data_IF_956446306762
#
_entry.id   IF_956446306762
#
_cell.length_a   1.000
_cell.length_b   1.000
_cell.length_c   1.000
_cell.angle_alpha   90.00
_cell.angle_beta   90.00
_cell.angle_gamma   90.00
#
_symmetry.space_group_name_H-M   'P 1'
#
loop_
_entity.id
_entity.type
_entity.pdbx_description
1 polymer ?
#
# COMPACT_ATOMS: atom_id res chain seq x y z
N UNK A 1 11.64 -15.65 -1.99
CA UNK A 1 12.92 -14.69 -1.65
C UNK A 1 12.39 -13.55 -1.27
N UNK A 2 12.75 -12.63 -2.42
CA UNK A 2 12.44 -11.19 -2.52
C UNK A 2 10.98 -10.69 -1.44
N UNK A 3 9.88 -11.25 -1.54
CA UNK A 3 8.77 -11.22 -0.22
C UNK A 3 8.92 -11.33 1.17
N UNK A 4 9.50 -12.12 1.32
CA UNK A 4 9.99 -12.39 2.25
C UNK A 4 11.07 -11.70 3.10
N UNK A 5 11.85 -11.02 2.34
CA UNK A 5 12.88 -9.67 2.90
C UNK A 5 12.65 -8.71 2.88
N UNK A 6 11.15 -8.23 1.88
CA UNK A 6 10.68 -7.28 2.06
C UNK A 6 9.51 -6.92 2.91
N UNK A 7 8.64 -8.19 3.06
CA UNK A 7 7.72 -7.85 4.64
C UNK A 7 8.79 -7.98 5.88
N UNK A 8 10.19 -8.47 6.16
CA UNK A 8 11.00 -8.30 7.60
C UNK A 8 11.18 -6.74 7.34
N UNK A 9 11.30 -6.18 6.48
CA UNK A 9 11.99 -4.60 6.65
C UNK A 9 11.00 -4.03 7.26
N UNK A 10 9.56 -4.12 6.75
CA UNK A 10 8.67 -3.05 7.43
C UNK A 10 8.19 -3.07 8.45
N UNK A 11 8.25 -4.38 8.81
CA UNK A 11 7.62 -5.49 10.47
C UNK A 11 8.62 -4.31 11.18
N UNK A 12 10.21 -4.79 11.25
CA UNK A 12 11.13 -4.01 11.96
C UNK A 12 11.19 -2.61 11.13
N UNK A 13 10.94 -1.70 10.87
CA UNK A 13 11.05 -0.52 10.70
C UNK A 13 9.95 0.23 11.42
N UNK A 14 8.53 -0.45 11.21
CA UNK A 14 7.40 0.25 12.31
C UNK A 14 8.04 -0.09 13.81
N UNK A 15 8.38 -1.50 14.19
CA UNK A 15 9.34 -1.64 15.76
C UNK A 15 9.59 -0.79 15.93
N UNK A 16 10.66 -0.55 15.49
CA UNK A 16 12.20 0.44 16.11
C UNK A 16 11.52 2.17 16.41
N UNK A 17 10.41 2.20 15.58
CA UNK A 17 9.60 3.51 15.44
C UNK A 17 8.95 3.50 16.86
N UNK A 18 8.17 2.63 17.34
CA UNK A 18 7.32 2.46 18.63
C UNK A 18 8.65 2.17 19.35
N UNK A 19 9.68 1.59 19.52
CA UNK A 19 10.31 1.14 20.44
C UNK A 19 11.11 2.82 20.92
N UNK A 20 11.19 3.43 20.08
CA UNK A 20 12.06 4.73 20.19
C UNK A 20 10.87 5.86 20.51
N UNK A 21 9.66 6.13 19.93
CA UNK A 21 8.84 6.88 20.17
C UNK A 21 7.53 6.62 20.84
N UNK A 22 6.90 7.53 21.21
CA UNK A 22 5.57 7.59 22.14
C UNK A 22 4.35 8.43 22.00
N UNK A 23 3.53 7.90 21.94
CA UNK A 23 2.22 8.71 21.95
C UNK A 23 2.03 10.07 20.81
N UNK A 24 2.41 11.21 20.73
CA UNK A 24 2.87 12.13 19.35
C UNK A 24 3.83 12.20 18.71
N UNK A 25 4.63 12.27 19.04
CA UNK A 25 6.25 11.76 18.25
C UNK A 25 5.92 10.54 17.59
N UNK A 26 5.71 9.36 18.05
CA UNK A 26 5.31 8.07 17.47
C UNK A 26 4.13 8.63 16.20
N UNK A 27 3.05 9.38 16.49
CA UNK A 27 2.19 9.40 14.92
C UNK A 27 2.41 10.64 14.13
N UNK A 28 3.79 11.10 14.28
CA UNK A 28 4.03 12.23 13.44
C UNK A 28 5.20 11.06 12.82
N UNK A 29 5.90 10.84 13.38
CA UNK A 29 7.23 9.98 12.30
C UNK A 29 6.44 8.74 12.02
N UNK A 30 5.39 8.27 12.29
CA UNK A 30 4.81 7.29 11.22
C UNK A 30 3.62 7.61 10.66
N UNK A 31 3.42 9.10 10.62
CA UNK A 31 2.89 9.82 9.34
C UNK A 31 4.25 10.32 7.99
N UNK A 32 4.94 10.56 8.58
CA UNK A 32 6.32 11.01 7.80
C UNK A 32 6.55 9.74 7.12
N UNK A 33 6.94 8.96 7.64
CA UNK A 33 6.79 7.40 7.15
C UNK A 33 5.89 6.88 5.82
N UNK A 34 5.25 6.87 6.34
CA UNK A 34 3.52 6.61 5.03
C UNK A 34 3.66 7.95 4.41
N UNK A 35 3.79 8.87 3.98
CA UNK A 35 4.28 9.75 3.31
C UNK A 35 5.04 9.57 1.98
N UNK A 36 6.09 8.90 2.74
CA UNK A 36 7.37 8.71 1.71
C UNK A 36 7.09 7.06 1.13
N UNK A 37 6.45 5.68 1.71
CA UNK A 37 5.75 5.26 1.36
C UNK A 37 4.54 5.18 0.10
N UNK A 38 3.77 6.43 0.40
CA UNK A 38 3.10 6.87 -0.61
C UNK A 38 3.85 7.76 -1.61
N UNK A 39 4.83 8.04 -1.66
CA UNK A 39 5.25 8.67 -2.76
C UNK A 39 6.10 7.95 -3.38
N UNK A 40 6.76 6.60 -3.20
CA UNK A 40 7.22 5.69 -3.77
C UNK A 40 7.16 5.11 -5.24
N UNK A 41 5.42 4.60 -4.99
CA UNK A 41 4.63 4.61 -6.02
C UNK A 41 4.51 5.24 -7.32
N UNK A 42 4.71 6.66 -6.93
CA UNK A 42 4.18 7.78 -7.49
C UNK A 42 5.80 7.72 -8.47
N UNK A 43 6.74 7.96 -7.92
CA UNK A 43 8.01 8.34 -8.38
C UNK A 43 8.85 6.62 -9.36
N UNK A 44 8.17 5.31 -8.83
CA UNK A 44 8.97 4.11 -9.18
C UNK A 44 9.29 3.99 -10.92
N UNK A 45 7.66 4.29 -11.37
CA UNK A 45 7.34 4.46 -12.67
C UNK A 45 8.59 4.99 -13.34
N UNK A 46 8.71 6.27 -12.93
CA UNK A 46 9.27 7.23 -13.80
C UNK A 46 11.01 7.07 -14.16
N UNK A 47 11.42 6.63 -12.36
CA UNK A 47 12.85 6.17 -12.32
C UNK A 47 13.20 5.05 -13.24
N UNK A 48 12.12 3.87 -13.28
CA UNK A 48 12.03 2.61 -13.91
C UNK A 48 12.22 3.02 -15.56
N UNK A 49 11.73 4.09 -15.98
CA UNK A 49 11.34 4.48 -17.65
C UNK A 49 13.05 5.14 -17.53
N UNK A 50 13.29 6.04 -17.13
CA UNK A 50 14.65 6.37 -17.31
C UNK A 50 16.04 5.69 -16.69
N UNK A 51 15.96 4.27 -16.45
CA UNK A 51 16.69 3.72 -16.13
C UNK A 51 16.59 2.31 -17.66
N UNK A 52 15.46 2.43 -18.09
CA UNK A 52 15.40 1.98 -19.38
C UNK A 52 15.83 2.43 -20.73
N UNK A 53 15.99 4.07 -20.58
CA UNK A 53 16.31 4.69 -21.49
C UNK A 53 17.38 4.64 -21.62
N UNK A 54 18.42 4.30 -20.56
CA UNK A 54 20.49 3.59 -20.23
C UNK A 54 20.71 2.50 -20.98
N UNK A 55 19.24 1.09 -20.90
CA UNK A 55 20.14 0.30 -21.14
C UNK A 55 18.50 -1.08 -20.75
N UNK A 56 19.35 -2.18 -20.67
CA UNK A 56 18.44 -3.24 -20.67
C UNK A 56 17.76 -3.56 -19.48
N UNK A 57 16.76 -4.31 -19.35
CA UNK A 57 15.81 -4.32 -18.03
C UNK A 57 16.11 -4.78 -16.49
N UNK A 58 17.68 -5.44 -17.19
CA UNK A 58 17.93 -5.59 -15.80
C UNK A 58 18.82 -4.90 -15.11
N UNK A 59 19.19 -3.44 -15.73
CA UNK A 59 19.81 -2.78 -14.91
C UNK A 59 18.66 -2.17 -13.98
N UNK A 60 17.08 -2.15 -13.68
CA UNK A 60 16.13 -2.10 -12.85
C UNK A 60 16.63 -2.58 -11.49
N UNK A 61 17.08 -3.96 -11.94
CA UNK A 61 17.34 -4.80 -10.47
C UNK A 61 18.58 -4.58 -10.25
N UNK A 62 19.91 -3.89 -10.78
CA UNK A 62 20.84 -3.78 -10.40
C UNK A 62 20.29 -2.36 -9.69
N UNK A 63 19.93 -1.41 -10.09
CA UNK A 63 19.43 -0.43 -9.51
C UNK A 63 19.19 -0.72 -8.20
N UNK A 64 17.99 -1.32 -8.08
CA UNK A 64 17.66 -1.94 -6.74
C UNK A 64 18.43 -3.08 -5.71
N UNK A 65 19.39 -3.52 -6.38
CA UNK A 65 20.60 -4.20 -5.56
C UNK A 65 21.79 -2.97 -4.52
N UNK A 66 21.79 -2.10 -5.70
CA UNK A 66 22.46 -0.86 -5.26
C UNK A 66 22.20 0.14 -4.17
N UNK A 67 20.45 0.34 -4.32
CA UNK A 67 19.97 0.87 -3.77
C UNK A 67 19.42 0.01 -2.16
N UNK A 68 19.24 -1.15 -2.27
CA UNK A 68 19.41 -2.20 -0.83
C UNK A 68 20.50 -2.19 -0.33
N UNK A 69 21.74 -2.31 -1.13
CA UNK A 69 23.15 -2.33 -0.16
C UNK A 69 23.47 -1.46 0.52
N UNK A 70 23.23 -0.19 -0.39
CA UNK A 70 23.47 1.17 0.29
C UNK A 70 22.52 1.12 1.71
N UNK A 71 21.20 0.92 1.19
CA UNK A 71 20.33 1.24 2.91
C UNK A 71 20.88 0.19 4.08
N UNK A 72 21.42 -0.89 3.39
CA UNK A 72 21.90 -1.94 4.47
C UNK A 72 23.32 -1.85 5.03
N UNK A 73 24.17 -1.01 4.72
CA UNK A 73 25.67 -0.46 5.13
C UNK A 73 25.00 0.52 5.92
N UNK A 74 23.97 1.69 5.68
CA UNK A 74 23.55 2.77 6.38
C UNK A 74 22.94 2.51 7.53
N UNK A 75 21.96 1.43 7.73
CA UNK A 75 21.65 0.78 8.79
C UNK A 75 22.02 -0.03 9.18
N UNK A 76 23.11 -0.68 9.04
CA UNK A 76 24.11 -1.32 9.86
C UNK A 76 25.18 -0.68 10.71
N UNK A 77 25.99 0.37 9.79
CA UNK A 77 26.47 1.47 10.68
C UNK A 77 26.06 2.41 11.88
N UNK A 78 24.83 2.67 11.27
CA UNK A 78 23.71 4.12 11.93
C UNK A 78 22.56 3.54 13.01
N UNK A 79 21.99 2.35 12.51
CA UNK A 79 20.97 1.72 13.35
C UNK A 79 21.28 1.09 14.72
N UNK A 80 21.09 1.53 15.85
CA UNK A 80 21.99 1.02 17.03
C UNK A 80 20.00 -0.19 17.40
N UNK A 81 21.13 -1.15 18.33
CA UNK A 81 19.41 -2.06 18.20
C UNK A 81 19.03 -1.01 19.74
N UNK A 82 17.31 -1.15 19.30
CA UNK A 82 16.35 -0.44 20.02
C UNK A 82 15.86 -1.54 20.54
N UNK A 83 15.84 -2.71 21.22
CA UNK A 83 14.78 -3.50 21.82
C UNK A 83 15.82 -3.79 23.12
N UNK A 84 14.94 -3.56 23.95
CA UNK A 84 15.62 -3.61 25.55
C UNK A 84 16.10 -5.27 25.71
N UNK A 85 16.76 -5.33 26.54
CA UNK A 85 17.27 -6.86 26.86
C UNK A 85 15.71 -7.54 27.51
N UNK A 86 15.25 -6.72 28.40
CA UNK A 86 13.94 -7.47 29.16
C UNK A 86 12.85 -7.53 28.20
N UNK A 87 12.75 -6.63 27.23
CA UNK A 87 11.42 -6.96 26.17
C UNK A 87 12.19 -8.21 25.19
N UNK A 88 12.81 -8.73 25.22
CA UNK A 88 13.47 -9.87 24.31
C UNK A 88 12.79 -11.17 24.84
N UNK A 89 12.01 -11.93 23.96
CA UNK A 89 11.12 -12.64 23.69
C UNK A 89 11.37 -13.69 23.01
N UNK A 90 12.14 -14.98 23.39
CA UNK A 90 12.14 -16.22 22.92
C UNK A 90 11.21 -16.54 21.69
N UNK A 91 11.57 -16.70 20.74
CA UNK A 91 10.83 -16.92 19.27
C UNK A 91 10.32 -18.29 19.83
N UNK A 92 8.97 -18.40 20.07
CA UNK A 92 8.22 -19.75 20.70
C UNK A 92 7.16 -20.20 19.05
N UNK A 93 7.19 -20.87 18.70
CA UNK A 93 6.55 -21.56 17.79
C UNK A 93 4.50 -20.94 18.48
N UNK A 94 4.21 -21.39 19.73
CA UNK A 94 2.91 -21.52 20.62
C UNK A 94 2.70 -19.60 20.79
N UNK A 95 3.94 -18.73 20.58
CA UNK A 95 3.17 -17.39 20.49
C UNK A 95 3.24 -16.78 19.23
N UNK A 96 3.29 -17.62 18.41
CA UNK A 96 3.35 -17.04 16.45
C UNK A 96 2.01 -18.22 16.35
N UNK A 97 1.16 -19.18 17.01
CA UNK A 97 0.10 -19.73 17.00
C UNK A 97 -0.79 -19.10 17.96
N UNK A 98 -1.02 -17.93 18.98
CA UNK A 98 -1.35 -18.02 20.07
C UNK A 98 -1.79 -16.71 19.01
N UNK A 99 -1.09 -15.86 18.34
CA UNK A 99 -1.63 -14.56 17.69
C UNK A 99 -1.88 -14.76 16.53
N UNK A 100 -1.81 -15.81 15.90
CA UNK A 100 -2.87 -16.09 14.51
C UNK A 100 -4.23 -16.53 15.18
N UNK A 101 -4.12 -17.57 15.90
CA UNK A 101 -5.72 -17.74 16.70
C UNK A 101 -6.29 -16.28 17.62
N UNK A 102 -5.73 -15.66 17.99
CA UNK A 102 -6.15 -14.34 18.56
C UNK A 102 -6.90 -13.10 17.14
N UNK A 103 -5.98 -13.72 15.75
CA UNK A 103 -6.89 -12.84 15.00
C UNK A 103 -8.14 -13.65 14.47
N UNK A 104 -8.12 -15.12 14.00
CA UNK A 104 -8.90 -16.18 13.66
C UNK A 104 -10.25 -16.45 14.23
N UNK A 105 -9.79 -16.03 16.03
CA UNK A 105 -10.80 -15.84 16.51
C UNK A 105 -12.20 -14.65 16.79
N UNK A 106 -11.07 -13.57 16.58
CA UNK A 106 -11.81 -12.61 16.72
C UNK A 106 -12.55 -12.11 15.51
N UNK A 107 -13.66 -12.23 15.14
CA UNK A 107 -14.51 -11.80 13.92
C UNK A 107 -14.61 -10.26 13.26
N UNK A 108 -14.00 -9.38 14.55
CA UNK A 108 -14.11 -7.71 13.60
C UNK A 108 -12.88 -8.21 12.58
N UNK A 109 -11.51 -7.97 13.76
CA UNK A 109 -10.23 -8.40 12.93
C UNK A 109 -10.28 -9.18 11.98
N UNK A 110 -10.94 -10.58 11.75
CA UNK A 110 -10.88 -11.24 10.82
C UNK A 110 -11.77 -10.82 9.47
N UNK A 111 -12.83 -10.03 9.69
CA UNK A 111 -13.81 -10.03 8.67
C UNK A 111 -13.24 -8.32 8.21
N UNK A 112 -12.53 -7.60 8.52
CA UNK A 112 -11.86 -6.23 8.23
C UNK A 112 -10.46 -7.02 7.48
N UNK A 113 -9.60 -7.33 8.02
CA UNK A 113 -8.76 -8.30 7.60
C UNK A 113 -8.66 -9.04 6.08
N UNK A 114 -9.58 -9.72 6.15
CA UNK A 114 -10.04 -10.42 5.16
C UNK A 114 -10.48 -9.85 4.12
N UNK A 115 -11.37 -8.40 3.92
CA UNK A 115 -11.62 -7.34 3.33
C UNK A 115 -10.74 -6.55 2.57
N UNK A 116 -9.66 -6.08 3.56
CA UNK A 116 -8.54 -5.54 3.59
C UNK A 116 -7.93 -6.48 2.62
N UNK A 117 -7.34 -7.67 2.57
CA UNK A 117 -6.87 -8.44 1.60
C UNK A 117 -7.00 -8.63 0.30
N UNK A 118 -8.58 -8.92 0.02
CA UNK A 118 -8.83 -8.91 -1.23
C UNK A 118 -8.77 -7.48 -1.71
N UNK A 119 -9.26 -6.09 -0.72
CA UNK A 119 -8.98 -5.17 -1.86
C UNK A 119 -7.24 -4.89 -2.15
N UNK A 120 -6.86 -5.45 -1.03
CA UNK A 120 -4.87 -4.97 -1.60
C UNK A 120 -4.75 -5.78 -3.06
N UNK A 121 -5.70 -7.43 -3.35
CA UNK A 121 -5.26 -8.13 -3.72
C UNK A 121 -5.60 -7.78 -5.31
N UNK A 122 -6.80 -7.13 -5.01
CA UNK A 122 -7.31 -5.98 -6.57
C UNK A 122 -6.37 -5.25 -6.91
N UNK A 123 -5.87 -4.24 -5.87
CA UNK A 123 -4.89 -3.24 -6.53
C UNK A 123 -3.47 -3.48 -6.39
N UNK A 124 -3.09 -4.69 -6.11
CA UNK A 124 -1.98 -5.23 -6.77
C UNK A 124 -2.09 -6.34 -8.35
N UNK A 125 -3.45 -7.10 -8.01
CA UNK A 125 -3.72 -7.74 -9.42
C UNK A 125 -3.97 -6.40 -10.81
N UNK A 126 -4.34 -5.23 -10.49
CA UNK A 126 -4.10 -3.77 -11.18
C UNK A 126 -2.80 -3.10 -11.74
N UNK A 127 -1.75 -3.30 -10.34
CA UNK A 127 -0.35 -2.70 -10.59
C UNK A 127 0.37 -3.52 -11.49
N UNK A 128 0.20 -4.93 -11.49
CA UNK A 128 0.85 -6.23 -12.30
C UNK A 128 0.15 -5.54 -13.92
N UNK A 129 -0.38 -5.47 -14.04
CA UNK A 129 -1.33 -5.47 -15.40
C UNK A 129 -1.44 -3.91 -16.34
N UNK A 130 -1.16 -3.12 -14.59
CA UNK A 130 -1.06 -1.76 -16.04
C UNK A 130 -0.32 -1.29 -16.52
N UNK A 131 1.30 -1.73 -16.99
CA UNK A 131 1.49 -1.50 -18.04
C UNK A 131 0.97 -2.45 -19.72
N UNK A 132 0.36 -3.50 -19.17
CA UNK A 132 -0.54 -4.06 -20.46
C UNK A 132 -2.06 -3.36 -20.91
N UNK A 133 -2.43 -2.83 -19.50
CA UNK A 133 -3.34 -1.81 -19.84
C UNK A 133 -3.23 -0.73 -20.82
N UNK A 134 -2.24 0.52 -19.80
CA UNK A 134 -1.96 1.77 -20.56
C UNK A 134 -1.40 1.94 -21.52
N UNK A 135 -0.38 1.11 -21.87
CA UNK A 135 0.47 0.73 -22.84
C UNK A 135 0.19 0.21 -24.33
N UNK A 136 -0.34 -1.16 -23.98
CA UNK A 136 -0.59 -2.15 -25.11
C UNK A 136 -2.21 -2.08 -24.99
N UNK A 137 -2.63 -1.68 -24.27
CA UNK A 137 -4.49 -1.57 -24.88
C UNK A 137 -4.94 0.25 -25.11
N UNK A 138 -4.09 0.90 -24.60
CA UNK A 138 -4.73 2.43 -24.98
C UNK A 138 -3.23 3.08 -24.91
N UNK A 139 -2.15 2.61 -25.37
CA UNK A 139 -0.90 3.01 -26.30
C UNK A 139 -0.40 4.29 -25.69
N UNK A 140 -0.52 4.72 -24.19
CA UNK A 140 0.34 5.59 -23.70
C UNK A 140 1.68 5.65 -23.96
N UNK A 141 2.48 4.64 -23.72
CA UNK A 141 3.37 4.68 -24.13
C UNK A 141 4.56 5.21 -23.01
N UNK A 142 5.43 6.83 -23.04
CA UNK A 142 6.07 7.54 -22.56
C UNK A 142 5.00 7.87 -21.46
N UNK A 143 3.74 8.23 -21.51
CA UNK A 143 2.90 8.79 -20.61
C UNK A 143 2.17 7.82 -19.85
N UNK A 144 3.37 6.87 -19.54
CA UNK A 144 2.40 5.66 -18.52
C UNK A 144 2.53 6.10 -17.33
N UNK A 145 4.07 6.83 -16.93
CA UNK A 145 3.96 7.31 -15.38
C UNK A 145 2.93 8.54 -15.20
N UNK A 146 3.26 9.05 -16.19
CA UNK A 146 2.44 10.43 -15.45
C UNK A 146 0.70 10.02 -15.34
N UNK A 147 -0.07 8.53 -15.96
CA UNK A 147 -1.34 8.00 -15.52
C UNK A 147 -1.13 7.54 -14.71
N UNK A 148 0.19 7.03 -14.12
CA UNK A 148 0.04 6.14 -13.07
C UNK A 148 0.24 6.95 -11.74
N UNK A 149 1.24 8.14 -11.69
CA UNK A 149 1.27 9.65 -10.90
C UNK A 149 -0.18 10.29 -10.59
N UNK A 150 -1.18 10.40 -11.24
CA UNK A 150 -2.11 10.68 -11.50
C UNK A 150 -2.88 9.83 -10.36
N UNK A 151 -3.20 8.44 -10.60
CA UNK A 151 -3.86 7.24 -9.64
C UNK A 151 -3.63 7.31 -8.04
N UNK A 152 -2.22 7.17 -7.62
CA UNK A 152 -1.17 7.69 -7.04
C UNK A 152 -1.96 9.43 -6.12
N UNK A 153 -1.85 10.14 -6.75
CA UNK A 153 -2.67 11.39 -6.69
C UNK A 153 -4.14 11.44 -6.19
N UNK A 154 -4.52 10.67 -6.83
CA UNK A 154 -5.98 10.47 -6.33
C UNK A 154 -6.01 9.74 -4.91
N UNK A 155 -4.89 8.99 -4.63
CA UNK A 155 -5.34 8.14 -3.37
C UNK A 155 -4.49 9.34 -2.28
N UNK A 156 -3.68 10.29 -2.64
CA UNK A 156 -3.04 11.16 -1.49
C UNK A 156 -4.00 12.23 -1.40
N UNK A 157 -5.04 12.45 -2.21
CA UNK A 157 -5.67 13.53 -1.92
C UNK A 157 -7.10 12.69 -0.74
N UNK A 158 -7.42 11.44 -1.59
CA UNK A 158 -8.07 10.85 -0.62
C UNK A 158 -7.97 10.22 1.04
N UNK A 159 -6.65 10.30 0.78
CA UNK A 159 -6.18 10.14 2.25
C UNK A 159 -5.85 11.36 3.21
N UNK A 160 -5.69 12.74 2.58
CA UNK A 160 -6.16 13.85 3.26
C UNK A 160 -7.83 14.06 3.52
N UNK A 161 -8.50 13.68 2.22
CA UNK A 161 -10.14 13.94 2.76
C UNK A 161 -10.59 13.15 3.65
N UNK A 162 -9.58 11.72 3.94
CA UNK A 162 -10.34 10.91 5.27
C UNK A 162 -9.63 11.17 6.41
N UNK A 163 -8.60 11.72 6.65
CA UNK A 163 -8.05 12.54 7.70
C UNK A 163 -8.97 14.10 8.33
N UNK A 164 -9.83 14.21 7.47
CA UNK A 164 -10.66 15.40 7.81
C UNK A 164 -12.00 15.20 8.37
N UNK A 165 -12.23 14.57 7.65
CA UNK A 165 -13.50 13.67 7.78
C UNK A 165 -13.78 12.13 8.84
N UNK A 166 -13.09 11.76 8.80
CA UNK A 166 -13.12 10.22 9.94
C UNK A 166 -13.41 10.48 11.35
N UNK A 167 -12.58 11.72 11.84
CA UNK A 167 -13.18 12.50 13.53
C UNK A 167 -14.74 12.67 13.31
N UNK A 168 -15.58 13.13 12.02
CA UNK A 168 -16.56 13.24 12.25
C UNK A 168 -17.86 11.96 12.30
N UNK A 169 -17.61 11.45 10.76
CA UNK A 169 -18.60 10.31 10.76
C UNK A 169 -17.68 8.89 10.91
N UNK A 170 -17.03 8.85 11.25
CA UNK A 170 -16.36 7.16 12.08
C UNK A 170 -15.79 6.58 10.98
N UNK A 171 -14.74 5.44 11.12
CA UNK A 171 -13.66 4.70 10.59
C UNK A 171 -15.28 3.65 9.71
N UNK A 172 -16.17 2.71 10.74
CA UNK A 172 -16.53 2.30 10.56
C UNK A 172 -17.42 2.61 9.02
N UNK A 173 -18.40 3.73 9.21
CA UNK A 173 -19.13 4.34 8.43
C UNK A 173 -18.60 4.71 6.92
N UNK A 174 -17.35 5.38 6.90
CA UNK A 174 -16.29 5.93 5.69
C UNK A 174 -16.00 4.33 5.04
N UNK A 175 -15.19 3.68 5.21
CA UNK A 175 -14.74 2.33 4.83
C UNK A 175 -15.65 1.69 4.45
N UNK A 176 -16.82 1.38 5.15
CA UNK A 176 -18.11 0.99 4.33
C UNK A 176 -18.66 1.54 3.03
N UNK A 177 -19.16 2.58 3.09
CA UNK A 177 -19.05 3.28 2.11
C UNK A 177 -18.07 3.36 0.72
N UNK A 178 -16.90 3.88 1.09
CA UNK A 178 -15.80 3.25 0.22
C UNK A 178 -15.48 2.17 -0.41
N UNK A 179 -16.10 1.09 0.14
CA UNK A 179 -15.64 -0.42 -0.80
C UNK A 179 -17.22 -0.37 -1.33
N UNK A 180 -18.21 -0.02 -0.66
CA UNK A 180 -19.59 -0.04 -1.85
C UNK A 180 -19.36 1.12 -2.99
N UNK A 181 -19.09 2.52 -3.02
CA UNK A 181 -18.16 2.81 -4.25
C UNK A 181 -17.43 2.20 -5.16
N UNK A 182 -16.55 1.25 -4.55
CA UNK A 182 -15.63 0.85 -5.22
C UNK A 182 -16.01 -0.35 -5.99
N UNK A 183 -16.71 -1.26 -4.90
CA UNK A 183 -17.39 -2.23 -5.74
C UNK A 183 -18.51 -2.01 -6.70
N UNK A 184 -19.14 -0.53 -6.51
CA UNK A 184 -19.95 -0.32 -7.65
C UNK A 184 -18.96 0.42 -9.06
N UNK A 185 -17.77 0.61 -8.69
CA UNK A 185 -17.00 1.30 -9.56
C UNK A 185 -16.36 0.04 -10.66
N UNK A 186 -16.19 -1.10 -9.71
CA UNK A 186 -15.34 -2.26 -10.51
C UNK A 186 -16.55 -3.26 -11.15
N UNK A 187 -17.85 -3.22 -11.00
CA UNK A 187 -18.73 -3.69 -11.23
C UNK A 187 -19.11 -2.94 -12.81
N UNK A 188 -19.29 -1.80 -12.67
CA UNK A 188 -19.21 -0.75 -13.95
C UNK A 188 -18.37 -1.40 -14.81
N UNK A 189 -17.22 -1.27 -14.26
CA UNK A 189 -15.62 -1.55 -15.50
C UNK A 189 -16.07 -2.98 -15.92
N UNK A 190 -16.70 -3.74 -15.64
CA UNK A 190 -16.61 -4.99 -15.53
C UNK A 190 -17.69 -5.06 -16.81
N UNK A 191 -18.83 -4.30 -16.71
CA UNK A 191 -19.71 -4.41 -17.65
C UNK A 191 -19.52 -3.70 -18.64
N UNK A 192 -18.80 -2.68 -18.64
CA UNK A 192 -18.32 -1.78 -19.67
C UNK A 192 -17.65 -2.32 -20.94
N UNK A 193 -16.64 -3.27 -19.89
CA UNK A 193 -15.58 -4.25 -20.99
C UNK A 193 -16.13 -5.30 -21.39
N UNK A 194 -17.50 -5.59 -21.30
CA UNK A 194 -18.31 -6.85 -21.31
C UNK A 194 -19.01 -6.43 -22.68
N UNK A 195 -19.90 -5.27 -22.79
CA UNK A 195 -19.89 -4.35 -23.86
C UNK A 195 -19.48 -3.83 -25.08
N UNK A 196 -18.01 -3.87 -24.74
CA UNK A 196 -17.17 -3.68 -25.69
C UNK A 196 -15.79 -2.55 -25.57
N UNK A 197 -14.73 -2.28 -26.56
CA UNK A 197 -13.76 -1.45 -25.75
C UNK A 197 -14.47 -0.02 -25.13
N UNK A 198 -13.48 -0.18 -24.06
CA UNK A 198 -13.83 1.19 -23.41
C UNK A 198 -12.79 2.45 -23.77
N UNK A 199 -13.05 3.61 -23.99
CA UNK A 199 -12.78 4.63 -23.82
C UNK A 199 -12.09 5.00 -22.73
N UNK A 200 -10.70 5.50 -23.10
CA UNK A 200 -9.41 6.05 -22.05
C UNK A 200 -9.89 6.45 -21.34
N UNK A 201 -10.68 7.48 -21.40
CA UNK A 201 -10.99 9.10 -20.42
C UNK A 201 -12.19 8.33 -19.73
N UNK A 202 -12.84 7.28 -19.82
CA UNK A 202 -14.01 7.02 -18.99
C UNK A 202 -13.40 5.73 -18.15
N UNK A 203 -12.44 4.77 -18.90
CA UNK A 203 -11.39 3.64 -18.15
C UNK A 203 -10.75 4.41 -16.92
N UNK A 204 -10.00 5.53 -17.43
CA UNK A 204 -9.70 6.27 -16.34
C UNK A 204 -10.23 6.98 -15.25
N UNK A 205 -10.95 7.44 -15.88
CA UNK A 205 -11.86 8.19 -14.65
C UNK A 205 -12.27 7.20 -13.26
N UNK A 206 -12.61 6.48 -14.04
CA UNK A 206 -13.40 5.35 -12.93
C UNK A 206 -12.43 4.70 -12.32
N UNK A 207 -11.11 4.74 -12.88
CA UNK A 207 -10.37 3.99 -12.23
C UNK A 207 -9.23 4.95 -10.91
N UNK A 208 -9.50 6.35 -11.24
CA UNK A 208 -9.15 7.54 -10.45
C UNK A 208 -10.21 7.62 -9.18
N UNK A 209 -11.75 7.54 -9.22
CA UNK A 209 -12.93 7.20 -8.36
C UNK A 209 -12.43 5.42 -8.04
N UNK A 210 -12.24 4.31 -8.46
CA UNK A 210 -11.59 3.54 -7.25
C UNK A 210 -10.87 3.75 -6.40
N UNK A 211 -9.62 4.32 -7.02
CA UNK A 211 -8.26 4.12 -6.12
C UNK A 211 -8.94 5.31 -5.13
N UNK A 212 -9.16 6.73 -5.52
CA UNK A 212 -9.48 7.37 -4.63
C UNK A 212 -10.59 6.54 -3.12
N UNK A 213 -11.61 5.72 -3.34
CA UNK A 213 -11.89 5.12 -2.78
C UNK A 213 -10.92 3.92 -2.03
N UNK A 214 -10.38 3.54 -2.61
CA UNK A 214 -9.24 2.28 -1.84
C UNK A 214 -8.72 2.72 -1.10
N UNK A 215 -8.13 3.96 -1.04
CA UNK A 215 -7.36 4.42 0.07
C UNK A 215 -8.13 4.75 1.50
N UNK A 216 -9.28 5.48 0.83
CA UNK A 216 -9.88 5.73 2.06
C UNK A 216 -10.68 4.68 3.39
N UNK A 217 -10.84 3.40 2.09
CA UNK A 217 -11.40 2.33 2.26
C UNK A 217 -10.10 1.68 3.18
N UNK A 218 -9.08 1.08 2.57
CA UNK A 218 -7.68 0.59 3.08
C UNK A 218 -7.12 1.05 4.37
N UNK A 219 -7.12 2.32 4.75
CA UNK A 219 -6.94 3.27 5.62
C UNK A 219 -7.54 2.70 6.88
N UNK A 220 -9.15 3.20 6.66
CA UNK A 220 -10.12 2.33 7.88
C UNK A 220 -10.28 1.11 8.69
N UNK A 221 -9.88 0.05 7.21
CA UNK A 221 -10.26 -0.80 7.79
C UNK A 221 -9.06 -1.70 8.27
N UNK A 222 -7.79 -0.72 8.20
CA UNK A 222 -6.75 -1.83 8.82
C UNK A 222 -6.71 -1.23 10.24
N UNK A 223 -7.05 -0.17 10.50
CA UNK A 223 -7.53 0.49 11.67
C UNK A 223 -8.26 -0.24 12.64
N UNK A 224 -9.88 -0.69 12.02
CA UNK A 224 -10.60 -1.20 12.81
C UNK A 224 -10.54 -2.62 12.89
N UNK A 225 -9.50 -3.38 12.10
CA UNK A 225 -8.66 -4.77 12.25
C UNK A 225 -8.01 -5.08 13.69
N UNK A 226 -7.75 -4.12 13.47
CA UNK A 226 -6.67 -3.52 15.07
C UNK A 226 -6.96 -3.59 16.06
N UNK A 227 -7.80 -2.49 16.15
CA UNK A 227 -9.06 -1.95 17.24
C UNK A 227 -9.34 -3.32 18.60
N UNK A 228 -9.93 -4.37 17.95
CA UNK A 228 -10.10 -5.22 19.12
C UNK A 228 -8.85 -6.01 19.44
N UNK A 229 -7.83 -6.18 18.87
CA UNK A 229 -6.60 -6.84 19.55
C UNK A 229 -5.55 -5.82 20.69
#
# INVERSE_FOLDING_TARGET
IQGLGAASTRVIATSVVRDRFSGRDMAEVMSLTFMVFMAVPIIAPGIGQVILLTGPWHYIFLFMAGLAAMIFIWAWLRLPETLLPEHRRKLRLSVIVDGFRLVFTNRVAFFYGLANTFLFGAMFGFIVSSQQIFVGIYGLGPLFPVAFAGMAGAMAVSSFVNSRIVRRYGMRRLSHLSILIYLTGAATMLVLSLIGPVPFWLFYGLLLVMQFFFAGAASNMNSLSMEPL
#
